data_IF_447544145495
#
_entry.id   IF_447544145495
#
_cell.length_a   1.000
_cell.length_b   1.000
_cell.length_c   1.000
_cell.angle_alpha   90.00
_cell.angle_beta   90.00
_cell.angle_gamma   90.00
#
_symmetry.space_group_name_H-M   'P 1'
#
loop_
_entity.id
_entity.type
_entity.pdbx_description
1 polymer ?
#
# COMPACT_ATOMS: atom_id res chain seq x y z
N UNK A 1 -46.33 -59.70 50.65
CA UNK A 1 -45.37 -60.95 50.45
C UNK A 1 -44.74 -60.82 48.84
N UNK A 2 -44.09 -60.54 48.36
CA UNK A 2 -43.42 -60.67 47.19
C UNK A 2 -44.18 -60.13 45.56
N UNK A 3 -43.54 -59.60 45.21
CA UNK A 3 -43.30 -58.93 43.57
C UNK A 3 -43.85 -59.07 42.78
N UNK A 4 -44.18 -58.04 41.97
CA UNK A 4 -42.92 -57.94 40.82
C UNK A 4 -43.27 -56.58 39.93
N UNK A 5 -41.58 -56.49 39.56
CA UNK A 5 -41.49 -55.21 38.59
C UNK A 5 -42.26 -55.10 37.72
N UNK A 6 -42.29 -53.94 36.66
CA UNK A 6 -41.54 -53.59 35.29
C UNK A 6 -41.02 -52.22 35.30
N UNK A 7 -39.60 -52.48 34.56
CA UNK A 7 -39.05 -51.30 34.55
C UNK A 7 -38.80 -50.77 33.03
N UNK A 8 -39.55 -49.88 32.33
CA UNK A 8 -39.59 -49.89 30.71
C UNK A 8 -38.65 -48.40 31.00
N UNK A 9 -37.34 -48.19 30.56
CA UNK A 9 -36.60 -47.31 29.72
C UNK A 9 -37.05 -46.66 28.79
N UNK A 10 -37.65 -45.47 29.01
CA UNK A 10 -37.75 -44.45 27.85
C UNK A 10 -36.27 -43.66 27.64
N UNK A 11 -35.57 -43.65 26.91
CA UNK A 11 -33.84 -42.56 26.30
C UNK A 11 -34.59 -41.48 25.51
N UNK A 12 -34.31 -40.30 26.45
CA UNK A 12 -34.36 -39.31 25.51
C UNK A 12 -33.70 -38.76 24.30
N UNK A 13 -34.20 -39.14 23.54
CA UNK A 13 -33.10 -38.52 21.93
C UNK A 13 -33.26 -37.21 21.60
N UNK A 14 -31.45 -36.43 22.35
CA UNK A 14 -31.37 -35.25 22.35
C UNK A 14 -30.98 -35.24 20.39
N UNK A 15 -32.23 -34.08 20.08
CA UNK A 15 -32.52 -33.47 18.77
C UNK A 15 -31.21 -32.21 18.15
N UNK A 16 -30.36 -32.93 18.13
CA UNK A 16 -29.09 -32.05 17.26
C UNK A 16 -29.92 -31.51 16.36
N UNK A 17 -29.77 -29.59 17.02
CA UNK A 17 -29.86 -28.29 15.77
C UNK A 17 -29.25 -27.99 14.98
N UNK A 18 -28.88 -28.95 14.06
CA UNK A 18 -28.27 -28.65 12.59
C UNK A 18 -28.96 -28.52 11.65
N UNK A 19 -29.77 -27.50 11.34
CA UNK A 19 -30.64 -27.23 10.05
C UNK A 19 -30.00 -26.22 9.34
N UNK A 20 -29.26 -26.49 8.29
CA UNK A 20 -29.64 -26.04 7.05
C UNK A 20 -29.91 -24.51 7.23
N UNK A 21 -28.89 -23.91 6.75
CA UNK A 21 -28.90 -22.73 6.59
C UNK A 21 -28.60 -23.16 4.74
N UNK A 22 -29.86 -22.95 4.08
CA UNK A 22 -29.22 -22.95 2.49
C UNK A 22 -29.59 -21.43 2.37
N UNK A 23 -28.44 -21.54 1.27
CA UNK A 23 -28.29 -20.67 0.03
C UNK A 23 -29.40 -20.00 0.34
N UNK A 24 -29.13 -18.34 0.49
CA UNK A 24 -30.28 -17.29 0.08
C UNK A 24 -28.88 -16.29 -0.77
N UNK A 25 -28.59 -16.73 -2.24
CA UNK A 25 -28.07 -15.75 -2.90
C UNK A 25 -29.25 -14.95 -3.54
N UNK A 26 -28.80 -13.70 -2.30
CA UNK A 26 -29.27 -12.29 -2.89
C UNK A 26 -27.94 -12.04 -4.03
N UNK A 27 -28.72 -11.58 -5.31
CA UNK A 27 -28.40 -10.92 -6.34
C UNK A 27 -28.17 -9.02 -5.98
N UNK A 28 -27.55 -9.22 -4.90
CA UNK A 28 -27.51 -7.47 -4.00
C UNK A 28 -26.98 -6.50 -5.08
N UNK A 29 -27.61 -6.00 -6.31
CA UNK A 29 -26.88 -4.92 -7.23
C UNK A 29 -26.61 -3.66 -6.09
N UNK A 30 -25.83 -4.05 -6.19
CA UNK A 30 -25.26 -2.58 -5.33
C UNK A 30 -24.84 -1.78 -6.25
N UNK A 31 -25.79 -0.92 -7.17
CA UNK A 31 -25.75 0.44 -7.84
C UNK A 31 -24.92 1.07 -6.60
N UNK A 32 -23.93 1.17 -6.41
CA UNK A 32 -23.52 2.01 -5.40
C UNK A 32 -23.86 3.73 -6.65
N UNK A 33 -24.74 3.98 -6.41
CA UNK A 33 -25.27 5.61 -7.17
C UNK A 33 -24.06 6.02 -6.15
N UNK A 34 -22.59 6.51 -6.51
CA UNK A 34 -21.77 7.38 -5.90
C UNK A 34 -22.20 9.00 -6.08
N UNK A 35 -22.80 9.55 -5.62
CA UNK A 35 -23.17 10.77 -5.71
C UNK A 35 -22.17 11.51 -4.97
N UNK A 36 -20.49 11.62 -6.30
CA UNK A 36 -19.78 12.18 -6.05
C UNK A 36 -20.39 13.69 -6.06
N UNK A 37 -20.18 14.88 -5.27
CA UNK A 37 -20.25 16.37 -5.59
C UNK A 37 -19.75 16.60 -6.39
N UNK A 38 -19.66 16.89 -7.40
CA UNK A 38 -19.46 17.79 -8.70
C UNK A 38 -19.35 18.93 -8.55
N UNK A 39 -18.08 19.43 -8.10
CA UNK A 39 -18.13 20.80 -8.11
C UNK A 39 -18.24 21.32 -8.95
N UNK A 40 -18.65 22.46 -10.05
CA UNK A 40 -18.88 22.70 -11.28
C UNK A 40 -17.30 24.22 -10.80
N UNK A 41 -16.59 24.61 -11.47
CA UNK A 41 -15.46 25.35 -11.36
C UNK A 41 -15.05 26.58 -12.07
N UNK A 42 -14.77 27.45 -12.24
CA UNK A 42 -14.67 28.75 -13.47
C UNK A 42 -12.86 28.71 -12.76
N UNK A 43 -12.05 28.66 -13.51
CA UNK A 43 -10.82 29.21 -14.28
C UNK A 43 -10.03 28.89 -12.62
N UNK A 44 -9.71 28.93 -11.47
CA UNK A 44 -9.08 28.75 -10.39
C UNK A 44 -8.96 27.85 -9.38
N UNK A 45 -8.28 27.28 -9.51
CA UNK A 45 -8.61 25.75 -8.08
C UNK A 45 -7.40 25.70 -7.60
N UNK A 46 -7.49 26.27 -6.09
CA UNK A 46 -6.30 25.84 -4.92
C UNK A 46 -7.06 24.87 -4.19
N UNK A 47 -5.58 23.76 -4.02
CA UNK A 47 -6.21 22.85 -3.12
C UNK A 47 -4.84 22.75 -2.29
N UNK A 48 -4.81 21.88 -1.19
CA UNK A 48 -4.15 21.55 0.18
C UNK A 48 -4.13 20.10 -0.10
N UNK A 49 -2.69 19.40 0.16
CA UNK A 49 -2.30 18.00 0.32
C UNK A 49 -1.63 17.70 1.04
N UNK A 50 -1.86 16.88 2.42
CA UNK A 50 -0.60 15.93 2.83
C UNK A 50 -0.28 14.69 2.31
N UNK A 51 1.54 14.57 2.06
CA UNK A 51 1.91 13.41 1.40
C UNK A 51 3.38 12.95 1.65
N UNK A 52 3.80 11.77 1.88
CA UNK A 52 4.93 11.38 2.41
C UNK A 52 5.99 11.75 1.32
N UNK A 53 7.11 12.01 1.71
CA UNK A 53 8.83 12.09 0.77
C UNK A 53 8.51 10.89 0.37
N UNK A 54 8.72 10.14 -1.16
CA UNK A 54 9.59 9.38 -1.81
C UNK A 54 7.93 9.04 -2.60
N UNK A 55 6.53 9.46 -1.96
CA UNK A 55 5.07 8.97 -2.54
C UNK A 55 5.27 9.70 -3.76
N UNK A 56 3.93 9.43 -5.15
CA UNK A 56 4.37 10.43 -6.59
C UNK A 56 2.77 10.59 -6.19
N UNK A 57 2.35 11.74 -6.15
CA UNK A 57 1.12 12.59 -6.54
C UNK A 57 0.77 11.89 -8.21
N UNK A 58 -0.61 11.77 -8.07
CA UNK A 58 -0.73 11.61 -10.04
C UNK A 58 -1.53 12.27 -9.98
N UNK A 59 -2.08 13.00 -11.43
CA UNK A 59 -2.88 13.91 -11.81
C UNK A 59 -3.13 13.38 -12.83
N UNK A 60 -4.71 13.17 -13.20
CA UNK A 60 -5.41 12.99 -14.52
C UNK A 60 -6.42 13.41 -14.63
N UNK A 61 -6.07 13.84 -16.09
CA UNK A 61 -7.47 14.65 -16.71
C UNK A 61 -7.58 14.07 -17.72
N UNK A 62 -9.18 14.00 -17.83
CA UNK A 62 -9.98 13.19 -19.34
C UNK A 62 -10.90 14.15 -19.92
N UNK A 63 -11.44 14.79 -21.23
CA UNK A 63 -10.65 13.75 -21.94
C UNK A 63 -8.76 14.89 -22.35
N UNK A 64 -8.01 14.47 -22.63
CA UNK A 64 -6.65 15.33 -23.19
C UNK A 64 -6.87 16.43 -23.41
N UNK A 65 -5.78 16.93 -22.41
CA UNK A 65 -6.24 18.62 -22.76
C UNK A 65 -4.74 19.01 -23.27
N UNK A 66 -4.66 20.47 -24.00
CA UNK A 66 -3.53 21.05 -24.81
C UNK A 66 -2.99 22.07 -23.90
N UNK A 67 -1.99 22.22 -24.39
CA UNK A 67 -0.81 23.30 -24.10
C UNK A 67 -0.87 23.12 -22.04
N UNK A 68 -0.87 22.20 -21.83
CA UNK A 68 -0.35 21.20 -20.66
C UNK A 68 1.20 21.65 -20.13
N UNK A 69 0.62 22.77 -18.96
CA UNK A 69 2.59 23.13 -18.33
C UNK A 69 2.43 22.49 -17.02
N UNK A 70 3.35 22.35 -16.61
CA UNK A 70 3.52 21.95 -14.91
C UNK A 70 5.00 22.57 -14.26
N UNK A 71 4.56 23.68 -13.81
CA UNK A 71 5.35 24.26 -12.72
C UNK A 71 5.15 23.91 -11.51
N UNK A 72 6.70 24.14 -10.38
CA UNK A 72 7.05 23.62 -9.10
C UNK A 72 7.53 24.32 -8.52
N UNK A 73 7.13 25.44 -7.79
CA UNK A 73 8.36 25.84 -6.56
C UNK A 73 8.57 24.92 -5.42
N UNK A 74 9.71 24.76 -5.34
CA UNK A 74 10.22 24.04 -4.02
C UNK A 74 11.11 24.49 -3.36
N UNK A 75 11.34 24.04 -1.77
CA UNK A 75 12.00 24.34 -0.47
C UNK A 75 13.92 24.47 -1.22
N UNK A 76 13.86 23.17 -2.28
CA UNK A 76 15.71 23.32 -2.43
C UNK A 76 15.16 22.64 -3.69
N UNK A 77 16.81 23.11 -4.28
CA UNK A 77 17.14 23.05 -5.88
C UNK A 77 17.01 20.79 -5.91
N UNK A 78 16.54 20.15 -7.32
CA UNK A 78 16.52 18.97 -7.04
C UNK A 78 15.45 18.24 -6.51
N UNK A 79 14.99 19.02 -5.13
CA UNK A 79 14.14 18.32 -4.44
C UNK A 79 12.22 17.25 -4.99
N UNK A 80 12.58 17.35 -6.28
CA UNK A 80 11.25 16.77 -6.92
C UNK A 80 12.11 16.19 -8.01
N UNK A 81 11.07 14.94 -8.53
CA UNK A 81 10.90 14.74 -9.82
C UNK A 81 9.60 15.06 -10.25
N UNK A 82 9.68 15.52 -11.78
CA UNK A 82 7.96 15.77 -12.76
C UNK A 82 8.50 15.02 -13.79
N UNK A 83 7.41 14.04 -14.20
CA UNK A 83 6.91 13.75 -15.26
C UNK A 83 5.19 13.99 -15.69
N UNK A 84 5.34 14.70 -17.07
CA UNK A 84 4.21 14.88 -17.41
C UNK A 84 3.56 14.61 -19.10
N UNK A 85 2.72 14.02 -19.20
CA UNK A 85 2.03 13.62 -20.80
C UNK A 85 0.76 13.73 -21.05
N UNK A 86 0.78 14.88 -22.14
CA UNK A 86 -0.34 15.51 -22.65
C UNK A 86 -1.30 14.27 -23.01
N UNK A 87 -0.98 13.27 -23.95
CA UNK A 87 -2.01 12.14 -24.19
C UNK A 87 -1.12 10.44 -24.06
N UNK A 88 -1.29 9.84 -23.13
CA UNK A 88 -1.30 8.72 -23.38
C UNK A 88 -2.24 7.61 -22.94
N UNK A 89 -2.73 6.77 -23.48
CA UNK A 89 -3.73 5.23 -22.62
C UNK A 89 -3.42 5.12 -21.87
N UNK A 90 -4.33 5.12 -20.67
CA UNK A 90 -4.57 4.67 -19.68
C UNK A 90 -6.01 4.51 -19.08
N UNK A 91 -6.17 3.23 -18.65
CA UNK A 91 -7.26 2.10 -18.33
C UNK A 91 -8.16 2.44 -19.98
N UNK A 92 -7.39 2.50 -20.79
CA UNK A 92 -8.41 2.57 -21.87
C UNK A 92 -9.01 3.44 -22.65
N UNK A 93 -8.71 4.77 -22.06
CA UNK A 93 -8.99 5.88 -22.28
C UNK A 93 -7.59 6.73 -22.71
N UNK A 94 -7.76 7.65 -23.48
CA UNK A 94 -6.48 8.91 -24.17
C UNK A 94 -6.50 9.50 -22.39
N UNK A 95 -6.01 9.89 -22.05
CA UNK A 95 -5.86 11.03 -20.75
C UNK A 95 -4.76 11.78 -20.79
N UNK A 96 -4.63 12.64 -20.36
CA UNK A 96 -3.35 13.54 -19.66
C UNK A 96 -2.98 12.94 -18.40
N UNK A 97 -1.35 13.18 -18.12
CA UNK A 97 -1.42 12.57 -16.81
C UNK A 97 0.10 13.39 -16.55
N UNK A 98 -0.44 13.95 -15.03
CA UNK A 98 1.10 14.31 -14.36
C UNK A 98 1.51 13.36 -13.13
N UNK A 99 2.58 13.35 -13.30
CA UNK A 99 3.23 12.65 -12.06
C UNK A 99 4.49 13.82 -11.25
N UNK A 100 4.51 13.51 -9.70
CA UNK A 100 5.06 14.53 -9.17
C UNK A 100 5.72 13.85 -8.05
N UNK A 101 6.68 13.65 -7.78
CA UNK A 101 7.22 12.78 -6.52
C UNK A 101 8.37 13.63 -5.74
N UNK A 102 7.86 14.23 -4.65
CA UNK A 102 8.98 14.70 -3.59
C UNK A 102 10.05 14.21 -3.28
N UNK A 103 11.21 14.61 -2.79
CA UNK A 103 12.19 13.44 -2.94
C UNK A 103 12.62 14.29 -0.79
N UNK A 104 12.43 15.34 -0.90
CA UNK A 104 12.59 16.18 0.54
C UNK A 104 11.22 16.60 1.31
N UNK A 105 11.22 16.47 2.28
CA UNK A 105 10.74 17.24 2.98
C UNK A 105 10.42 18.71 2.77
N UNK A 106 9.19 19.62 3.47
CA UNK A 106 8.53 20.44 2.77
C UNK A 106 7.77 21.24 1.99
N UNK A 107 7.53 22.36 2.12
CA UNK A 107 6.00 22.70 1.27
C UNK A 107 6.46 23.02 -0.32
N UNK A 108 6.03 22.43 -1.10
CA UNK A 108 5.63 22.62 -2.70
C UNK A 108 4.44 23.33 -3.19
N UNK A 109 4.81 24.02 -3.83
CA UNK A 109 3.63 24.35 -4.43
C UNK A 109 3.49 24.33 -6.03
N UNK A 110 2.65 23.85 -6.31
CA UNK A 110 2.90 22.69 -8.04
C UNK A 110 1.49 23.99 -8.86
N UNK A 111 1.68 24.15 -9.48
CA UNK A 111 0.69 24.60 -10.77
C UNK A 111 0.74 23.95 -12.24
N UNK A 112 -0.34 23.63 -12.17
CA UNK A 112 -0.87 22.97 -13.64
C UNK A 112 -1.14 23.79 -14.36
N UNK A 113 -1.03 23.96 -15.56
CA UNK A 113 -1.89 24.89 -16.46
C UNK A 113 -2.19 24.37 -17.95
N UNK A 114 -3.48 24.55 -18.34
CA UNK A 114 -3.79 23.90 -19.14
C UNK A 114 -5.05 24.57 -20.37
N UNK A 115 -5.28 23.91 -21.94
CA UNK A 115 -6.46 24.50 -21.95
C UNK A 115 -7.52 23.67 -22.63
N UNK A 116 -8.64 23.61 -22.26
CA UNK A 116 -10.05 22.62 -22.95
C UNK A 116 -10.96 23.39 -23.62
N UNK A 117 -10.95 23.26 -24.56
CA UNK A 117 -12.84 23.51 -25.36
C UNK A 117 -13.85 22.77 -25.15
N UNK A 118 -13.67 21.61 -24.31
CA UNK A 118 -14.65 20.80 -24.06
C UNK A 118 -15.16 20.14 -22.06
N UNK A 119 -15.84 19.99 -21.70
CA UNK A 119 -16.27 19.32 -20.36
C UNK A 119 -14.72 18.40 -20.30
N UNK A 120 -14.08 18.93 -18.69
CA UNK A 120 -13.15 17.72 -18.80
C UNK A 120 -13.30 17.41 -17.20
N UNK A 121 -12.83 16.42 -16.69
CA UNK A 121 -12.84 15.63 -15.31
C UNK A 121 -11.62 15.54 -15.00
N UNK A 122 -11.08 15.65 -13.48
CA UNK A 122 -9.79 15.52 -13.25
C UNK A 122 -9.79 14.42 -12.03
N UNK A 123 -8.64 13.67 -11.81
CA UNK A 123 -8.53 13.22 -10.37
C UNK A 123 -7.11 13.34 -10.06
N UNK A 124 -7.01 13.50 -8.42
CA UNK A 124 -5.92 13.58 -7.69
C UNK A 124 -5.67 12.44 -7.00
N UNK A 125 -4.95 11.61 -6.77
CA UNK A 125 -4.56 10.63 -6.07
C UNK A 125 -2.95 10.15 -6.19
N UNK A 126 -2.46 9.54 -5.00
CA UNK A 126 -1.26 9.38 -4.54
C UNK A 126 -0.78 7.99 -4.79
N UNK A 127 0.25 7.56 -5.86
CA UNK A 127 0.64 6.20 -5.50
C UNK A 127 1.82 6.23 -4.47
N UNK A 128 1.60 5.21 -3.42
CA UNK A 128 2.35 4.92 -2.19
C UNK A 128 2.22 3.64 -1.68
N UNK A 129 3.18 3.28 -1.12
CA UNK A 129 3.83 2.03 -0.61
C UNK A 129 3.15 1.77 1.00
N UNK A 130 2.84 3.15 1.21
CA UNK A 130 2.45 3.40 3.32
C UNK A 130 0.99 3.55 2.65
N UNK A 131 -0.19 3.09 2.89
CA UNK A 131 -1.55 2.77 2.63
C UNK A 131 -1.99 3.45 4.03
N UNK A 132 -1.52 3.20 5.41
CA UNK A 132 -1.70 3.41 6.82
C UNK A 132 -1.52 5.18 6.83
N UNK A 133 -1.02 5.89 6.15
CA UNK A 133 -0.80 7.62 5.82
C UNK A 133 -2.15 8.23 5.46
N UNK A 134 -2.55 7.38 4.72
CA UNK A 134 -3.99 7.71 3.68
C UNK A 134 -4.92 7.46 4.24
N UNK A 135 -5.35 6.95 5.34
CA UNK A 135 -6.68 6.04 5.74
C UNK A 135 -7.61 7.01 6.20
N UNK A 136 -7.44 8.33 6.21
CA UNK A 136 -8.42 9.42 6.69
C UNK A 136 -8.79 9.81 5.03
N UNK A 137 -8.12 9.92 4.13
CA UNK A 137 -8.46 10.26 2.91
C UNK A 137 -9.48 9.64 1.95
N UNK A 138 -9.36 8.36 2.37
CA UNK A 138 -10.43 7.20 1.62
C UNK A 138 -9.72 5.65 1.88
N UNK A 139 -10.59 5.03 1.66
CA UNK A 139 -9.49 3.52 1.03
C UNK A 139 -9.30 3.17 0.07
N UNK A 140 -7.62 2.87 -0.23
CA UNK A 140 -6.67 2.98 -0.60
C UNK A 140 -6.85 2.01 -2.19
N UNK A 141 -7.10 2.31 -3.15
CA UNK A 141 -7.21 1.34 -4.14
C UNK A 141 -5.93 0.42 -4.40
N UNK A 142 -6.05 -0.89 -4.45
CA UNK A 142 -4.70 -2.09 -5.38
C UNK A 142 -4.91 -1.86 -6.94
N UNK A 143 -3.46 -1.04 -7.33
CA UNK A 143 -3.20 -1.05 -8.38
C UNK A 143 -1.83 -2.06 -8.85
N UNK A 144 -1.95 -2.31 -10.07
CA UNK A 144 -0.63 -2.56 -10.52
C UNK A 144 0.65 -1.80 -10.19
N UNK A 145 0.47 -0.70 -9.96
CA UNK A 145 1.82 -0.09 -9.65
C UNK A 145 2.06 0.33 -7.76
N UNK A 146 0.99 -0.72 -6.82
CA UNK A 146 1.03 -0.30 -5.78
C UNK A 146 -0.43 0.27 -5.06
N UNK A 147 -0.19 0.93 -4.07
CA UNK A 147 -1.68 1.52 -3.71
C UNK A 147 -1.95 3.12 -4.15
N UNK A 148 -3.12 3.36 -4.37
CA UNK A 148 -3.32 4.68 -4.72
C UNK A 148 -4.33 4.84 -3.86
N UNK A 149 -4.28 5.86 -3.00
CA UNK A 149 -4.67 6.99 -2.07
C UNK A 149 -5.58 8.08 -3.22
N UNK A 150 -6.86 7.83 -3.14
CA UNK A 150 -7.92 8.90 -4.28
C UNK A 150 -7.84 10.36 -3.14
N UNK A 151 -7.40 11.33 -3.58
CA UNK A 151 -7.38 12.66 -2.86
C UNK A 151 -8.49 13.58 -3.51
N UNK A 152 -8.74 13.48 -4.63
CA UNK A 152 -9.69 14.52 -4.97
C UNK A 152 -10.42 14.45 -6.18
N UNK A 153 -11.45 14.55 -7.16
CA UNK A 153 -12.36 14.38 -8.33
C UNK A 153 -12.72 15.68 -8.44
N UNK A 154 -12.36 16.08 -9.90
CA UNK A 154 -13.22 17.43 -10.31
C UNK A 154 -13.71 17.02 -11.58
N UNK A 155 -14.91 18.03 -12.08
CA UNK A 155 -15.46 18.54 -13.24
C UNK A 155 -15.86 19.77 -13.70
N UNK A 156 -14.69 20.49 -14.51
CA UNK A 156 -15.44 21.32 -14.91
C UNK A 156 -15.64 21.57 -16.58
N UNK A 157 -16.62 22.59 -17.06
CA UNK A 157 -16.60 22.76 -17.91
C UNK A 157 -16.28 24.08 -18.19
N UNK A 158 -16.19 24.52 -20.00
CA UNK A 158 -15.99 25.48 -20.09
C UNK A 158 -17.57 26.38 -19.63
N UNK A 159 -17.26 27.56 -20.27
CA UNK A 159 -18.49 28.38 -19.54
C UNK A 159 -18.99 28.98 -20.75
N UNK A 160 -18.41 28.70 -22.32
CA UNK A 160 -18.64 29.35 -23.38
C UNK A 160 -18.26 27.93 -24.72
N UNK A 161 -18.82 28.15 -26.01
CA UNK A 161 -17.92 27.30 -26.53
C UNK A 161 -16.69 27.65 -26.83
N UNK A 162 -16.11 28.17 -26.84
CA UNK A 162 -14.69 29.00 -26.93
C UNK A 162 -13.42 27.88 -25.90
N UNK A 163 -12.34 27.96 -26.52
CA UNK A 163 -11.24 27.49 -25.43
C UNK A 163 -11.10 28.25 -24.17
N UNK A 164 -10.71 27.20 -22.84
CA UNK A 164 -10.96 28.22 -21.91
C UNK A 164 -9.39 27.91 -21.25
N UNK A 165 -9.17 28.50 -20.35
CA UNK A 165 -7.23 28.57 -19.76
C UNK A 165 -8.19 27.89 -18.21
N UNK A 166 -7.40 27.16 -17.53
CA UNK A 166 -7.21 26.49 -16.52
C UNK A 166 -5.93 25.97 -16.07
N UNK A 167 -6.25 26.44 -14.56
CA UNK A 167 -5.14 26.58 -13.69
C UNK A 167 -5.62 25.82 -12.04
N UNK A 168 -4.34 24.74 -11.95
CA UNK A 168 -4.83 24.16 -10.54
C UNK A 168 -3.90 24.46 -10.12
N UNK A 169 -3.61 24.97 -8.96
CA UNK A 169 -3.06 24.91 -7.72
C UNK A 169 -2.81 24.50 -6.52
N UNK A 170 -1.57 23.57 -6.10
CA UNK A 170 -1.76 22.11 -5.16
C UNK A 170 -0.60 22.98 -4.56
N UNK A 171 -0.69 22.95 -2.97
CA UNK A 171 0.11 23.07 -2.18
C UNK A 171 0.29 21.59 -1.63
N UNK A 172 1.53 21.41 -1.40
CA UNK A 172 2.35 19.71 -1.29
C UNK A 172 3.28 19.84 -0.32
N UNK A 173 2.43 19.48 1.42
CA UNK A 173 3.02 19.38 2.23
C UNK A 173 3.55 17.98 3.10
N UNK A 174 4.70 18.06 2.25
CA UNK A 174 5.36 16.86 2.26
C UNK A 174 6.22 16.48 3.58
N UNK A 175 5.93 15.08 3.95
CA UNK A 175 6.28 15.08 5.18
C UNK A 175 7.07 13.91 5.09
N UNK A 176 8.72 13.65 6.01
CA UNK A 176 10.02 13.20 6.25
C UNK A 176 9.15 11.52 6.54
N UNK A 177 9.65 10.42 5.72
CA UNK A 177 9.64 9.28 6.27
C UNK A 177 10.74 9.33 7.13
N UNK A 178 10.38 9.05 8.54
CA UNK A 178 11.72 9.19 9.54
C UNK A 178 11.98 7.66 9.40
N UNK A 179 13.04 6.94 8.91
CA UNK A 179 13.72 6.00 8.79
C UNK A 179 14.45 5.18 10.16
N UNK A 180 13.25 5.54 11.32
CA UNK A 180 13.79 4.71 12.01
C UNK A 180 13.13 3.46 12.59
N UNK A 181 13.79 2.73 12.13
CA UNK A 181 14.00 1.12 12.23
C UNK A 181 15.36 0.54 12.21
N UNK A 182 16.15 0.18 12.84
CA UNK A 182 17.47 -0.98 12.30
C UNK A 182 17.12 -1.83 11.87
N UNK A 183 16.01 -2.10 11.42
CA UNK A 183 15.20 -3.19 10.76
C UNK A 183 14.01 -2.78 9.84
N UNK A 184 14.39 -2.86 8.01
CA UNK A 184 13.05 -2.48 7.65
C UNK A 184 12.38 -3.51 7.90
N UNK A 185 10.82 -3.00 7.37
CA UNK A 185 9.92 -3.79 8.20
C UNK A 185 9.65 -4.77 6.82
N UNK A 186 9.43 -5.90 7.58
CA UNK A 186 9.41 -7.25 6.20
C UNK A 186 7.99 -7.31 5.39
N UNK A 187 8.59 -6.37 4.10
CA UNK A 187 7.07 -6.12 3.25
C UNK A 187 7.56 -7.39 2.66
N UNK A 188 6.78 -8.54 2.54
CA UNK A 188 6.92 -9.81 1.74
C UNK A 188 5.54 -9.97 1.42
N UNK A 189 5.18 -10.37 0.30
CA UNK A 189 4.13 -11.23 -0.24
C UNK A 189 3.53 -11.87 0.53
N UNK A 190 2.19 -12.49 0.73
CA UNK A 190 1.93 -13.22 1.55
C UNK A 190 2.51 -14.68 1.43
N UNK A 191 2.71 -15.48 0.03
CA UNK A 191 3.33 -16.83 -0.44
C UNK A 191 4.99 -16.36 0.23
N UNK A 192 5.31 -15.26 0.04
CA UNK A 192 7.02 -15.18 0.20
C UNK A 192 7.25 -15.03 1.57
N UNK A 193 6.46 -14.56 2.54
CA UNK A 193 6.19 -14.23 3.73
C UNK A 193 6.53 -15.30 4.42
N UNK A 194 5.55 -16.49 4.22
CA UNK A 194 5.91 -18.29 4.36
C UNK A 194 7.16 -18.79 4.26
N UNK A 195 7.17 -18.58 3.07
CA UNK A 195 8.16 -19.09 2.78
C UNK A 195 9.91 -18.65 3.70
N UNK A 196 9.67 -17.15 3.92
CA UNK A 196 10.79 -16.49 4.96
C UNK A 196 10.69 -17.19 5.79
N UNK A 197 9.50 -17.02 6.78
CA UNK A 197 9.62 -17.71 8.04
C UNK A 197 10.21 -19.39 8.13
N UNK A 198 9.78 -20.00 7.16
CA UNK A 198 10.02 -21.40 7.61
C UNK A 198 11.78 -21.54 6.94
N UNK A 199 12.19 -21.08 6.13
CA UNK A 199 13.69 -20.59 5.88
C UNK A 199 14.40 -20.37 7.06
N UNK A 200 13.67 -18.97 7.86
CA UNK A 200 14.28 -18.54 9.61
C UNK A 200 14.48 -19.66 10.29
N UNK A 201 13.19 -20.26 10.47
CA UNK A 201 12.98 -21.19 11.44
C UNK A 201 13.97 -22.29 11.31
N UNK A 202 14.20 -23.05 10.17
CA UNK A 202 14.99 -24.07 10.00
C UNK A 202 16.23 -23.30 10.18
N UNK A 203 16.93 -22.19 9.87
CA UNK A 203 18.26 -21.78 10.52
C UNK A 203 18.78 -21.15 11.68
N UNK A 204 17.49 -20.77 12.16
CA UNK A 204 17.67 -20.45 13.79
C UNK A 204 17.93 -21.84 14.20
N UNK A 205 16.98 -22.51 14.12
CA UNK A 205 16.81 -24.32 14.92
C UNK A 205 18.19 -24.93 14.76
N UNK A 206 18.93 -24.63 13.66
CA UNK A 206 20.51 -25.03 13.36
C UNK A 206 21.68 -24.37 14.23
N UNK A 207 21.61 -22.96 14.43
CA UNK A 207 22.17 -21.96 15.29
C UNK A 207 21.75 -22.21 16.64
N UNK A 208 20.48 -22.68 17.02
CA UNK A 208 20.35 -23.13 18.00
C UNK A 208 20.84 -24.45 18.65
N UNK A 209 21.03 -25.72 17.89
CA UNK A 209 21.43 -27.05 17.74
C UNK A 209 23.30 -26.89 18.52
N UNK A 210 23.95 -25.47 17.56
CA UNK A 210 24.80 -25.57 17.49
C UNK A 210 25.47 -24.86 18.92
N UNK A 211 24.68 -23.90 19.48
CA UNK A 211 25.18 -23.27 20.72
C UNK A 211 24.76 -24.12 22.14
N UNK A 212 23.87 -24.95 21.39
CA UNK A 212 23.47 -25.88 22.58
C UNK A 212 24.49 -27.50 22.77
N UNK A 213 24.88 -28.05 21.93
CA UNK A 213 26.55 -28.68 21.27
C UNK A 213 27.46 -27.94 22.07
N UNK A 214 27.62 -26.61 22.30
CA UNK A 214 28.71 -26.17 22.53
C UNK A 214 28.61 -25.46 24.27
N UNK A 215 27.28 -25.47 24.48
CA UNK A 215 27.35 -25.38 26.11
C UNK A 215 27.57 -26.82 26.35
N UNK A 216 26.83 -28.05 26.38
CA UNK A 216 27.13 -29.49 26.50
C UNK A 216 29.24 -29.52 26.92
N UNK A 217 29.75 -29.20 25.38
CA UNK A 217 30.51 -29.77 25.55
C UNK A 217 31.56 -29.07 26.34
N UNK A 218 31.53 -27.64 26.15
CA UNK A 218 31.85 -27.18 27.63
C UNK A 218 32.06 -27.44 28.94
N UNK A 219 30.57 -28.01 29.45
CA UNK A 219 30.65 -28.37 30.54
C UNK A 219 31.93 -29.85 30.95
N UNK A 220 31.39 -30.62 29.54
CA UNK A 220 32.41 -31.86 29.76
C UNK A 220 33.70 -31.70 30.00
N UNK A 221 34.45 -30.02 29.39
CA UNK A 221 35.86 -30.23 28.84
C UNK A 221 35.98 -29.05 28.72
N UNK A 222 37.51 -28.02 28.83
CA UNK A 222 37.24 -26.42 28.30
C UNK A 222 36.77 -26.49 26.99
N UNK A 223 35.86 -25.76 25.99
CA UNK A 223 36.16 -25.94 24.87
C UNK A 223 36.97 -24.75 24.34
N UNK A 224 37.49 -25.47 23.22
CA UNK A 224 39.04 -25.11 22.32
C UNK A 224 38.28 -23.32 21.93
N UNK A 225 39.28 -22.41 22.38
CA UNK A 225 38.74 -21.39 21.78
C UNK A 225 38.84 -21.25 19.95
N UNK A 226 39.12 -22.28 19.19
CA UNK A 226 39.06 -22.08 18.05
C UNK A 226 37.50 -22.73 17.65
N UNK A 227 36.48 -23.94 18.54
CA UNK A 227 35.15 -24.43 18.23
C UNK A 227 34.33 -22.99 18.56
N UNK A 228 34.50 -21.86 19.39
CA UNK A 228 33.99 -21.01 19.92
C UNK A 228 33.87 -19.74 18.69
N UNK A 229 35.35 -19.32 17.98
CA UNK A 229 35.26 -18.40 16.82
C UNK A 229 34.64 -18.80 15.52
N UNK A 230 34.58 -20.76 15.49
CA UNK A 230 34.44 -21.41 14.28
C UNK A 230 32.10 -21.35 14.41
N UNK A 231 31.80 -21.27 15.93
CA UNK A 231 30.69 -21.60 15.80
C UNK A 231 29.83 -20.05 15.62
N UNK A 232 30.85 -18.60 15.90
CA UNK A 232 30.30 -17.39 16.00
C UNK A 232 30.63 -17.26 14.95
N UNK A 233 31.01 -17.41 13.72
CA UNK A 233 31.27 -17.26 12.11
C UNK A 233 30.46 -17.68 11.61
N UNK A 234 29.64 -19.08 12.00
CA UNK A 234 28.46 -19.72 11.35
C UNK A 234 27.05 -19.15 11.70
N UNK A 235 27.07 -18.11 13.10
CA UNK A 235 26.10 -17.59 13.21
C UNK A 235 25.97 -16.07 12.44
N UNK A 236 27.36 -15.86 12.49
CA UNK A 236 27.41 -14.31 11.77
C UNK A 236 26.88 -14.96 9.57
N UNK A 237 27.32 -15.80 9.23
CA UNK A 237 27.26 -16.66 8.65
C UNK A 237 25.52 -16.47 8.22
N UNK A 238 25.42 -17.57 9.09
CA UNK A 238 24.03 -18.01 9.07
C UNK A 238 22.65 -16.23 9.07
N UNK A 239 23.44 -15.50 9.33
CA UNK A 239 22.24 -14.16 9.50
C UNK A 239 22.65 -13.38 8.22
N UNK A 240 23.52 -13.61 7.58
CA UNK A 240 23.66 -12.81 6.43
C UNK A 240 23.09 -13.70 5.28
N UNK A 241 22.95 -14.76 5.27
CA UNK A 241 22.14 -15.62 4.34
C UNK A 241 20.51 -15.52 4.48
N UNK A 242 20.41 -15.03 5.60
CA UNK A 242 19.04 -14.56 6.34
C UNK A 242 18.42 -13.30 5.11
N UNK A 243 19.29 -12.74 5.56
CA UNK A 243 19.07 -11.04 4.98
C UNK A 243 19.19 -11.26 3.52
N UNK A 244 19.92 -12.38 2.48
CA UNK A 244 20.06 -12.19 1.39
C UNK A 244 18.96 -12.97 0.68
N UNK A 245 18.26 -14.09 1.87
CA UNK A 245 17.17 -14.72 1.26
C UNK A 245 15.83 -13.25 1.30
N UNK A 246 16.23 -12.81 2.15
CA UNK A 246 14.98 -11.24 2.68
C UNK A 246 15.46 -10.56 1.23
N UNK A 247 16.26 -10.10 0.60
CA UNK A 247 16.41 -8.92 -0.47
C UNK A 247 16.35 -9.52 -1.56
N UNK A 248 16.20 -11.11 -1.87
CA UNK A 248 15.57 -11.97 -3.01
C UNK A 248 14.26 -12.20 -3.44
N UNK A 249 13.70 -11.77 -1.87
CA UNK A 249 11.87 -11.89 -1.90
C UNK A 249 11.42 -10.88 -1.73
N UNK A 250 12.03 -10.07 -1.69
CA UNK A 250 11.27 -8.51 -1.48
C UNK A 250 11.62 -7.77 -2.75
N UNK A 251 12.83 -7.99 -3.79
CA UNK A 251 12.95 -8.10 -4.68
C UNK A 251 11.39 -8.33 -5.88
#
# INVERSE_FOLDING_TARGET
>A
METNKDFSTRTPTLRNPFKSFTSLVFPGIFIFLVITPSFVFTDEILLSFEILEGDTLAIYIWPPVENLSVNCASPESNSFRVAFFSREMQYGQETSIIYVMPKVEGTYNLFVTFRSNVAWNGTIGVYTSNSGFYQRTGIPMITSQGYFALLQRFRASPSSNQTSYYRINIILNVYGVSQSALFPPIILNPPNLALFFIIAIIIVYLDAFLLVDLHFKNKVGKASKSRLILILLLVAASLYILYQIYVMMSA
#
